data_IF_271247475635
#
_entry.id   IF_271247475635
#
_cell.length_a   1.000
_cell.length_b   1.000
_cell.length_c   1.000
_cell.angle_alpha   90.00
_cell.angle_beta   90.00
_cell.angle_gamma   90.00
#
_symmetry.space_group_name_H-M   'P 1'
#
loop_
_entity.id
_entity.type
_entity.pdbx_description
1 polymer ?
#
# COMPACT_ATOMS: atom_id res chain seq x y z
N UNK A 1 9.50 -4.07 -9.73
CA UNK A 1 11.15 -4.21 -8.50
C UNK A 1 10.75 -2.88 -8.07
N UNK A 2 11.16 -3.21 -6.70
CA UNK A 2 11.18 -1.93 -5.83
C UNK A 2 12.61 -0.74 -6.05
N UNK A 3 11.97 0.14 -6.09
CA UNK A 3 13.07 1.41 -6.59
C UNK A 3 13.47 1.90 -5.51
N UNK A 4 14.88 2.39 -4.37
CA UNK A 4 15.12 2.76 -3.51
C UNK A 4 15.59 4.58 -4.10
N UNK A 5 14.84 5.53 -4.05
CA UNK A 5 15.15 6.77 -3.92
C UNK A 5 15.93 7.35 -2.85
N UNK A 6 17.38 7.53 -2.74
CA UNK A 6 17.63 8.35 -1.23
C UNK A 6 17.67 9.78 -1.54
N UNK A 7 17.34 10.71 -0.75
CA UNK A 7 17.35 12.04 -1.19
C UNK A 7 17.53 12.53 0.00
N UNK A 8 18.34 13.58 0.68
CA UNK A 8 19.09 14.30 1.27
C UNK A 8 18.25 15.49 1.49
N UNK A 9 17.30 15.76 2.01
CA UNK A 9 16.25 17.49 2.85
C UNK A 9 17.67 18.11 2.91
N UNK A 10 16.68 19.61 2.72
CA UNK A 10 17.52 20.76 3.07
C UNK A 10 17.90 20.97 4.75
N UNK A 11 16.96 19.98 5.81
CA UNK A 11 17.68 20.22 6.93
C UNK A 11 18.77 18.87 7.02
N UNK A 12 19.63 18.60 5.99
CA UNK A 12 20.65 17.42 6.39
C UNK A 12 20.11 15.86 6.50
N UNK A 13 18.84 15.71 7.01
CA UNK A 13 18.01 14.45 7.04
C UNK A 13 18.41 13.43 5.96
N UNK A 14 18.69 12.19 5.61
CA UNK A 14 18.52 11.44 4.88
C UNK A 14 17.10 10.99 4.84
N UNK A 15 16.29 11.18 3.39
CA UNK A 15 15.02 10.58 3.46
C UNK A 15 15.13 9.49 2.17
N UNK A 16 14.60 8.22 2.26
CA UNK A 16 14.76 7.01 1.27
C UNK A 16 13.13 6.94 0.77
N UNK A 17 12.83 7.37 -0.12
CA UNK A 17 11.54 7.29 -1.56
C UNK A 17 11.89 5.38 -1.54
N UNK A 18 10.64 5.19 -1.46
CA UNK A 18 10.84 3.20 -2.05
C UNK A 18 9.32 3.63 -2.64
N UNK A 19 9.81 2.61 -3.91
CA UNK A 19 8.56 2.60 -5.00
C UNK A 19 8.33 1.54 -5.37
N UNK A 20 7.62 0.84 -5.80
CA UNK A 20 7.16 -0.52 -5.96
C UNK A 20 6.45 -0.07 -6.84
N UNK A 21 6.58 -0.86 -8.20
CA UNK A 21 5.54 -0.79 -9.15
C UNK A 21 5.54 -2.35 -10.18
N UNK A 22 4.61 -2.92 -10.17
CA UNK A 22 3.91 -3.99 -11.22
C UNK A 22 3.16 -3.91 -11.53
N UNK A 23 2.99 -4.49 -13.26
CA UNK A 23 1.83 -4.51 -14.26
C UNK A 23 0.49 -4.52 -13.59
N UNK A 24 0.03 -4.23 -14.03
CA UNK A 24 -1.61 -4.31 -13.06
C UNK A 24 -1.98 -4.17 -11.89
N UNK A 25 -0.91 -3.35 -11.01
CA UNK A 25 -1.11 -2.97 -9.80
C UNK A 25 -1.04 -1.65 -9.55
N UNK A 26 -2.09 -1.10 -8.34
CA UNK A 26 -1.58 0.70 -8.20
C UNK A 26 0.18 0.80 -7.76
N UNK A 27 0.88 1.69 -8.06
CA UNK A 27 2.43 2.07 -7.75
C UNK A 27 1.98 1.95 -6.32
N UNK A 28 2.46 1.81 -4.92
CA UNK A 28 2.92 1.39 -4.04
C UNK A 28 4.38 2.81 -3.61
N UNK A 29 3.84 4.10 -3.16
CA UNK A 29 5.23 4.42 -2.37
C UNK A 29 5.74 4.68 -1.02
N UNK A 30 6.32 4.85 -0.26
CA UNK A 30 6.33 5.18 0.76
C UNK A 30 8.11 6.22 0.84
N UNK A 31 7.66 6.80 2.23
CA UNK A 31 9.51 7.78 2.37
C UNK A 31 9.87 7.29 4.04
N UNK A 32 10.94 6.79 3.59
CA UNK A 32 11.12 6.41 5.24
C UNK A 32 12.75 7.48 5.52
N UNK A 33 12.88 7.12 6.69
CA UNK A 33 14.01 7.97 7.58
C UNK A 33 15.30 7.02 6.97
N UNK A 34 15.30 6.17 7.84
CA UNK A 34 16.52 5.08 7.78
C UNK A 34 16.24 4.22 6.36
N UNK A 35 17.94 3.95 6.55
CA UNK A 35 18.38 2.97 5.00
C UNK A 35 17.58 1.16 4.91
N UNK A 36 17.73 0.97 6.33
CA UNK A 36 17.54 -0.21 6.58
C UNK A 36 15.82 -0.91 6.81
N UNK A 37 15.31 0.03 6.84
CA UNK A 37 13.63 0.30 7.37
C UNK A 37 13.40 0.43 6.11
N UNK A 38 13.95 1.40 4.67
CA UNK A 38 13.43 0.73 3.68
C UNK A 38 13.45 -0.35 2.74
N UNK A 39 14.82 -0.77 3.30
CA UNK A 39 15.07 -2.10 2.46
C UNK A 39 13.98 -3.04 2.57
N UNK A 40 13.43 -3.10 4.08
CA UNK A 40 12.73 -3.99 4.79
C UNK A 40 11.34 -3.90 4.58
N UNK A 41 10.99 -2.74 4.08
CA UNK A 41 9.37 -2.18 3.71
C UNK A 41 9.49 -2.43 2.35
N UNK A 42 10.13 -2.28 1.80
CA UNK A 42 10.50 -3.18 -0.28
C UNK A 42 9.90 -4.10 -0.43
N UNK A 43 10.70 -5.12 0.73
CA UNK A 43 11.12 -6.43 0.76
C UNK A 43 9.25 -7.28 1.11
N UNK A 44 8.94 -6.58 2.26
CA UNK A 44 7.54 -6.84 3.01
C UNK A 44 6.94 -6.79 2.04
N UNK A 45 6.59 -5.93 1.45
CA UNK A 45 5.67 -5.18 0.64
C UNK A 45 6.05 -6.01 -1.05
N UNK A 46 7.10 -6.34 -1.51
CA UNK A 46 6.82 -6.29 -2.51
C UNK A 46 6.66 -8.08 -2.36
N UNK A 47 7.06 -9.18 -1.52
CA UNK A 47 6.24 -10.15 -0.92
C UNK A 47 4.96 -10.48 -0.70
N UNK A 48 3.98 -9.09 0.27
CA UNK A 48 2.38 -9.19 0.03
C UNK A 48 2.15 -8.80 -0.90
N UNK A 49 2.45 -8.06 -2.14
CA UNK A 49 2.05 -7.99 -3.09
C UNK A 49 2.20 -9.20 -4.05
N UNK A 50 3.30 -10.01 -4.06
CA UNK A 50 3.55 -11.46 -4.50
C UNK A 50 2.23 -12.82 -4.10
N UNK A 51 2.49 -12.76 -3.00
CA UNK A 51 1.43 -13.59 -2.10
C UNK A 51 -0.05 -13.12 -2.57
N UNK A 52 -0.59 -12.03 -3.13
CA UNK A 52 -2.07 -11.87 -3.44
C UNK A 52 -2.64 -11.26 -2.10
N UNK A 53 -1.82 -11.26 -0.99
CA UNK A 53 -2.68 -10.85 0.13
C UNK A 53 -2.55 -9.78 0.51
N UNK A 54 -2.20 -8.27 -0.59
CA UNK A 54 -2.35 -7.07 -0.33
C UNK A 54 -3.67 -6.53 -0.25
N UNK A 55 -4.65 -6.99 -0.67
CA UNK A 55 -6.28 -6.56 -0.85
C UNK A 55 -7.03 -8.14 0.20
N UNK A 56 -6.44 -7.63 1.89
CA UNK A 56 -7.66 -8.45 2.44
C UNK A 56 -8.73 -8.24 2.16
N UNK A 57 -9.60 -7.54 0.89
CA UNK A 57 -11.15 -7.62 0.63
C UNK A 57 -11.75 -8.38 0.19
N UNK A 58 -11.70 -9.62 0.10
CA UNK A 58 -12.37 -10.61 -0.05
C UNK A 58 -14.21 -10.23 -0.48
N UNK A 59 -14.12 -9.20 0.87
CA UNK A 59 -15.62 -8.11 1.60
C UNK A 59 -15.53 -7.26 0.27
N UNK A 60 -14.92 -5.75 -0.37
CA UNK A 60 -14.83 -5.32 -0.96
C UNK A 60 -14.98 -5.84 -2.56
N UNK A 61 -14.83 -7.05 -3.14
CA UNK A 61 -15.21 -7.94 -4.11
C UNK A 61 -16.52 -7.93 -4.18
N UNK A 62 -17.37 -8.46 -3.09
CA UNK A 62 -18.95 -9.40 -3.04
C UNK A 62 -19.87 -8.23 -2.30
N UNK A 63 -19.02 -7.07 -1.57
CA UNK A 63 -19.95 -5.44 -1.18
C UNK A 63 -19.91 -4.69 -2.29
N UNK A 64 -21.25 -4.56 -3.10
CA UNK A 64 -21.43 -3.08 -3.64
C UNK A 64 -22.15 -2.61 -2.96
N UNK A 65 -21.82 -0.74 -3.74
CA UNK A 65 -22.39 0.36 -2.63
C UNK A 65 -24.06 -0.36 -2.52
N UNK A 66 -24.91 -0.35 -3.36
CA UNK A 66 -25.83 -1.02 -3.22
C UNK A 66 -26.63 -2.13 -2.24
N UNK A 67 -25.33 -3.02 -1.76
CA UNK A 67 -25.77 -4.26 -0.28
C UNK A 67 -25.33 -2.59 0.77
N UNK A 68 -24.82 -2.10 1.06
CA UNK A 68 -24.68 -1.19 1.78
C UNK A 68 -25.73 -0.02 2.23
N UNK A 69 -26.17 0.30 0.99
CA UNK A 69 -27.59 0.91 1.13
C UNK A 69 -28.78 0.19 1.41
N UNK A 70 -28.66 -1.21 0.98
CA UNK A 70 -30.05 -1.73 1.49
C UNK A 70 -29.59 -2.45 2.92
N UNK A 71 -28.55 -2.59 3.54
CA UNK A 71 -28.18 -2.90 5.04
C UNK A 71 -28.89 -1.64 5.87
N UNK A 72 -28.18 -0.49 5.37
CA UNK A 72 -28.63 0.82 6.05
C UNK A 72 -30.02 1.08 6.33
N UNK A 73 -30.69 0.60 5.09
CA UNK A 73 -32.24 1.20 5.04
C UNK A 73 -32.91 0.03 5.98
N UNK A 74 -32.62 -1.38 6.25
CA UNK A 74 -33.24 -2.10 6.99
C UNK A 74 -32.98 -1.97 8.40
N UNK A 75 -31.46 -1.57 9.19
CA UNK A 75 -31.39 -1.27 10.33
C UNK A 75 -32.20 0.04 10.64
N UNK A 76 -32.98 1.00 10.23
CA UNK A 76 -33.17 2.08 10.39
C UNK A 76 -34.64 1.73 11.04
N UNK A 77 -35.43 0.86 10.41
CA UNK A 77 -36.74 0.28 10.32
C UNK A 77 -36.98 -0.46 11.25
#
# INVERSE_FOLDING_TARGET
MATIEKRITKDGKPSYRCKIRRYGQQPLTATLHKKSDAERWCTQHESAILAGRHFNYVESRYRTLSDAISRYSTDII
#
